data_IF_650266521146
#
_entry.id   IF_650266521146
#
_cell.length_a   1.000
_cell.length_b   1.000
_cell.length_c   1.000
_cell.angle_alpha   90.00
_cell.angle_beta   90.00
_cell.angle_gamma   90.00
#
_symmetry.space_group_name_H-M   'P 1'
#
loop_
_entity.id
_entity.type
_entity.pdbx_description
1 polymer ?
#
# COMPACT_ATOMS: atom_id res chain seq x y z
N UNK A 1 39.73 -14.84 -44.34
CA UNK A 1 38.48 -13.97 -44.62
C UNK A 1 36.85 -13.65 -44.38
N UNK A 2 36.50 -14.73 -45.11
CA UNK A 2 34.80 -14.62 -44.39
C UNK A 2 34.64 -15.39 -42.67
N UNK A 3 35.46 -16.19 -42.23
CA UNK A 3 35.25 -16.34 -41.03
C UNK A 3 35.99 -15.56 -40.06
N UNK A 4 36.32 -14.42 -40.14
CA UNK A 4 36.87 -14.11 -39.00
C UNK A 4 35.35 -12.26 -39.37
N UNK A 5 34.78 -12.09 -40.08
CA UNK A 5 33.43 -11.31 -40.51
C UNK A 5 32.34 -12.09 -40.21
N UNK A 6 32.20 -13.16 -39.81
CA UNK A 6 30.84 -14.22 -39.43
C UNK A 6 31.28 -13.77 -37.69
N UNK A 7 32.61 -13.98 -36.98
CA UNK A 7 32.54 -13.66 -35.68
C UNK A 7 32.66 -12.46 -35.10
N UNK A 8 32.91 -11.33 -36.09
CA UNK A 8 32.48 -10.11 -35.66
C UNK A 8 31.28 -9.78 -35.57
N UNK A 9 30.55 -9.60 -36.47
CA UNK A 9 28.94 -9.36 -36.42
C UNK A 9 28.24 -10.44 -35.41
N UNK A 10 28.64 -11.89 -35.06
CA UNK A 10 27.91 -12.26 -34.09
C UNK A 10 28.56 -11.63 -32.55
N UNK A 11 29.94 -10.88 -32.54
CA UNK A 11 29.56 -10.37 -31.15
C UNK A 11 29.28 -9.25 -30.94
N UNK A 12 28.90 -8.16 -32.41
CA UNK A 12 28.73 -6.92 -31.93
C UNK A 12 26.81 -7.40 -32.15
N UNK A 13 26.23 -8.35 -32.65
CA UNK A 13 24.45 -8.35 -32.39
C UNK A 13 24.67 -9.25 -30.84
N UNK A 14 25.11 -9.97 -30.15
CA UNK A 14 25.15 -10.67 -29.29
C UNK A 14 25.22 -9.24 -28.10
N UNK A 15 26.61 -8.74 -28.71
CA UNK A 15 27.19 -7.95 -27.16
C UNK A 15 25.64 -6.66 -27.52
N UNK A 16 24.73 -6.18 -28.43
CA UNK A 16 24.06 -5.04 -28.35
C UNK A 16 22.66 -5.45 -28.03
N UNK A 17 22.72 -6.97 -28.13
CA UNK A 17 21.00 -7.33 -27.95
C UNK A 17 21.23 -7.67 -26.19
N UNK A 18 22.18 -8.08 -25.69
CA UNK A 18 22.11 -8.40 -24.14
C UNK A 18 21.47 -7.21 -23.48
N UNK A 19 22.55 -6.40 -23.57
CA UNK A 19 22.40 -4.80 -22.53
C UNK A 19 20.69 -4.62 -22.95
N UNK A 20 20.05 -4.52 -23.73
CA UNK A 20 18.55 -4.16 -24.36
C UNK A 20 17.43 -5.14 -23.31
N UNK A 21 17.87 -6.50 -23.82
CA UNK A 21 16.85 -7.31 -23.14
C UNK A 21 17.24 -6.80 -21.58
N UNK A 22 18.35 -7.32 -21.07
CA UNK A 22 18.15 -7.13 -19.31
C UNK A 22 17.71 -5.30 -19.43
N UNK A 23 17.82 -4.42 -19.95
CA UNK A 23 17.38 -3.16 -19.60
C UNK A 23 15.89 -3.03 -19.93
N UNK A 24 15.36 -3.56 -20.76
CA UNK A 24 13.47 -4.24 -20.85
C UNK A 24 13.16 -4.54 -19.64
N UNK A 25 13.55 -5.72 -19.16
CA UNK A 25 13.68 -6.57 -17.88
C UNK A 25 13.57 -5.60 -16.83
N UNK A 26 14.85 -5.30 -16.26
CA UNK A 26 14.56 -4.05 -14.92
C UNK A 26 13.93 -3.15 -15.51
N UNK A 27 13.26 -2.48 -16.51
CA UNK A 27 12.11 -1.28 -16.88
C UNK A 27 10.76 -1.89 -16.31
N UNK A 28 10.85 -3.22 -16.78
CA UNK A 28 9.26 -4.03 -16.38
C UNK A 28 9.35 -4.15 -15.02
N UNK A 29 10.48 -5.01 -14.33
CA UNK A 29 10.69 -5.23 -13.27
C UNK A 29 10.10 -3.66 -12.11
N UNK A 30 10.86 -2.95 -12.74
CA UNK A 30 10.17 -1.56 -11.94
C UNK A 30 9.21 -1.04 -11.51
N UNK A 31 8.62 -1.16 -13.31
CA UNK A 31 7.02 -0.83 -13.59
C UNK A 31 6.13 -1.62 -12.72
N UNK A 32 6.31 -3.07 -12.81
CA UNK A 32 5.91 -3.96 -12.01
C UNK A 32 5.69 -3.87 -10.27
N UNK A 33 6.74 -3.32 -10.02
CA UNK A 33 6.76 -3.08 -8.21
C UNK A 33 6.53 -1.78 -8.41
N UNK A 34 6.58 -0.50 -8.98
CA UNK A 34 5.62 0.32 -8.99
C UNK A 34 4.30 0.69 -9.10
N UNK A 35 3.81 -0.51 -9.59
CA UNK A 35 2.01 -0.54 -10.02
C UNK A 35 1.99 -0.80 -8.70
N UNK A 36 2.23 -2.44 -8.05
CA UNK A 36 2.18 -2.78 -7.02
C UNK A 36 2.08 -1.78 -6.03
N UNK A 37 3.00 -1.52 -5.81
CA UNK A 37 3.02 -0.05 -4.82
C UNK A 37 2.09 0.81 -5.15
N UNK A 38 1.54 1.61 -5.89
CA UNK A 38 0.91 2.21 -6.16
C UNK A 38 -0.74 1.83 -5.75
N UNK A 39 -1.13 0.70 -5.79
CA UNK A 39 -2.19 0.13 -5.52
C UNK A 39 -1.98 -0.11 -4.10
N UNK A 40 -0.94 -0.27 -3.60
CA UNK A 40 -0.75 -0.53 -2.05
C UNK A 40 -0.94 0.37 -1.10
N UNK A 41 -0.29 1.78 -1.94
CA UNK A 41 -0.40 3.39 -1.25
C UNK A 41 -1.69 3.86 -1.62
N UNK A 42 -2.15 3.55 -2.61
CA UNK A 42 -4.26 3.63 -2.65
C UNK A 42 -5.00 3.67 -1.67
N UNK A 43 -4.51 2.13 -1.92
CA UNK A 43 -5.85 1.78 -0.62
C UNK A 43 -5.00 2.00 0.80
N UNK A 44 -3.93 2.24 0.97
CA UNK A 44 -3.39 2.72 2.26
C UNK A 44 -4.17 4.36 2.68
N UNK A 45 -3.82 5.03 1.21
CA UNK A 45 -4.43 6.61 1.30
C UNK A 45 -5.80 6.19 1.81
N UNK A 46 -6.54 5.57 1.24
CA UNK A 46 -7.89 4.81 1.67
C UNK A 46 -8.24 5.07 3.03
N UNK A 47 -7.28 4.23 3.82
CA UNK A 47 -7.30 3.70 5.34
C UNK A 47 -7.24 4.90 5.69
N UNK A 48 -5.95 6.10 5.06
CA UNK A 48 -5.60 7.48 6.50
C UNK A 48 -6.79 8.34 6.37
N UNK A 49 -7.54 8.13 5.23
CA UNK A 49 -8.94 9.35 4.89
C UNK A 49 -10.10 8.90 5.71
N UNK A 50 -10.05 7.74 6.71
CA UNK A 50 -11.10 7.56 7.42
C UNK A 50 -10.47 8.31 9.21
N UNK A 51 -11.61 9.00 9.46
CA UNK A 51 -10.90 10.15 10.28
C UNK A 51 -11.26 9.37 11.71
N UNK A 52 -11.55 7.85 11.87
CA UNK A 52 -12.23 7.25 13.10
C UNK A 52 -10.98 6.84 14.19
N UNK A 53 -9.81 6.92 13.59
CA UNK A 53 -8.61 6.63 15.10
C UNK A 53 -8.65 8.21 15.61
N UNK A 54 -9.70 9.22 15.39
CA UNK A 54 -9.48 11.00 15.59
C UNK A 54 -10.86 10.82 16.52
N UNK A 55 -11.82 9.68 16.46
CA UNK A 55 -12.77 9.75 16.76
C UNK A 55 -13.39 9.67 18.78
N UNK A 56 -13.49 10.47 19.28
CA UNK A 56 -13.56 9.94 20.39
C UNK A 56 -14.52 8.88 21.16
N UNK A 57 -15.35 8.09 19.96
CA UNK A 57 -15.70 7.06 20.16
C UNK A 57 -15.14 5.71 19.92
N UNK A 58 -13.52 5.83 19.22
CA UNK A 58 -12.90 4.48 18.56
C UNK A 58 -12.19 4.31 20.34
N UNK A 59 -12.75 2.89 20.14
CA UNK A 59 -12.10 1.62 21.06
C UNK A 59 -11.16 1.41 20.69
N UNK A 60 -10.49 1.17 19.42
CA UNK A 60 -9.45 0.41 19.20
C UNK A 60 -9.57 -0.99 18.85
N UNK A 61 -10.40 -1.66 19.49
CA UNK A 61 -10.45 -2.91 19.87
C UNK A 61 -10.65 -3.79 18.05
N UNK A 62 -10.36 -5.14 18.47
CA UNK A 62 -10.88 -6.02 16.96
C UNK A 62 -12.22 -6.32 17.16
N UNK A 63 -12.65 -6.61 18.29
CA UNK A 63 -14.07 -7.06 18.46
C UNK A 63 -14.92 -5.67 18.31
N UNK A 64 -14.53 -4.36 19.06
CA UNK A 64 -15.65 -3.45 19.01
C UNK A 64 -14.56 -2.16 18.24
N UNK A 65 -14.40 -1.85 17.12
CA UNK A 65 -13.94 -0.58 16.20
C UNK A 65 -14.71 0.66 16.80
N UNK A 66 -15.72 0.58 16.78
CA UNK A 66 -16.42 1.96 17.46
C UNK A 66 -17.97 1.82 18.01
N UNK A 67 -17.91 2.60 19.36
CA UNK A 67 -19.36 2.37 20.14
C UNK A 67 -20.67 2.46 19.25
N UNK A 68 -20.83 3.18 18.39
CA UNK A 68 -21.78 3.92 17.89
C UNK A 68 -22.28 3.45 16.48
N UNK A 69 -21.14 3.02 15.91
CA UNK A 69 -21.41 2.55 14.61
C UNK A 69 -20.58 1.36 14.44
N UNK A 70 -20.51 -0.20 15.13
CA UNK A 70 -18.88 -1.02 14.99
C UNK A 70 -19.17 -1.61 13.78
N UNK A 71 -20.17 -1.60 12.86
CA UNK A 71 -19.70 -2.19 11.32
C UNK A 71 -19.41 -1.61 10.57
N UNK A 72 -19.86 -0.01 10.53
CA UNK A 72 -19.20 0.99 9.70
C UNK A 72 -17.62 1.73 10.01
N UNK A 73 -17.46 1.29 11.44
CA UNK A 73 -16.05 2.22 11.73
C UNK A 73 -15.25 1.07 10.50
N UNK A 74 -13.35 2.26 10.48
CA UNK A 74 -12.52 1.63 9.29
C UNK A 74 -13.08 0.97 8.41
N UNK A 75 -14.43 1.87 7.85
CA UNK A 75 -14.94 1.75 6.03
C UNK A 75 -14.63 2.90 5.02
N UNK A 76 -14.96 2.80 4.10
CA UNK A 76 -15.16 4.09 3.00
C UNK A 76 -16.51 4.79 3.86
N UNK A 77 -17.62 3.95 4.26
CA UNK A 77 -18.89 4.94 4.77
C UNK A 77 -18.38 5.58 5.89
N UNK A 78 -17.63 5.45 6.69
CA UNK A 78 -16.66 6.23 7.64
C UNK A 78 -16.09 7.64 7.74
N UNK A 79 -16.06 7.69 6.54
CA UNK A 79 -15.39 8.93 5.89
C UNK A 79 -16.37 10.32 5.96
N UNK A 80 -17.67 10.09 5.95
CA UNK A 80 -18.73 11.21 5.89
C UNK A 80 -19.46 10.89 7.36
N UNK A 81 -19.20 10.41 8.17
CA UNK A 81 -19.29 9.72 9.91
C UNK A 81 -20.00 11.54 10.17
N UNK A 82 -21.44 11.33 10.22
CA UNK A 82 -22.57 12.49 10.74
C UNK A 82 -21.80 12.42 12.56
N UNK A 83 -21.67 11.15 13.01
CA UNK A 83 -21.43 11.24 14.24
C UNK A 83 -19.73 11.37 14.69
N UNK A 84 -19.08 12.03 13.95
CA UNK A 84 -17.63 12.21 14.30
C UNK A 84 -17.81 13.53 15.28
N UNK A 85 -17.72 13.36 16.26
CA UNK A 85 -16.15 14.15 17.28
C UNK A 85 -15.03 13.81 17.58
N UNK A 86 -14.09 14.86 17.56
CA UNK A 86 -12.76 14.80 17.34
C UNK A 86 -12.47 14.52 19.11
N UNK A 87 -11.77 13.69 19.66
CA UNK A 87 -11.09 13.53 20.63
C UNK A 87 -10.39 14.18 21.22
N UNK A 88 -10.25 14.95 22.61
CA UNK A 88 -9.45 15.97 22.96
C UNK A 88 -8.35 15.50 24.31
N UNK A 89 -8.38 14.01 23.97
CA UNK A 89 -7.25 13.08 24.91
C UNK A 89 -8.32 12.82 26.06
N UNK A 90 -8.54 11.72 25.94
CA UNK A 90 -7.76 10.83 26.50
C UNK A 90 -8.44 9.27 26.15
N UNK A 91 -7.32 8.26 25.50
CA UNK A 91 -8.12 7.14 24.99
C UNK A 91 -7.93 6.21 25.99
N UNK A 92 -9.53 5.79 25.57
CA UNK A 92 -9.42 4.60 26.69
C UNK A 92 -9.34 3.70 25.73
N UNK A 93 -8.33 2.46 26.94
CA UNK A 93 -6.95 1.19 26.58
C UNK A 93 -8.19 0.21 25.92
N UNK A 94 -8.16 -0.79 25.20
CA UNK A 94 -8.44 -1.83 24.81
C UNK A 94 -8.26 -2.65 26.37
N UNK A 95 -9.09 -3.19 26.78
CA UNK A 95 -9.31 -3.83 28.08
C UNK A 95 -9.30 -5.09 27.37
N UNK A 96 -7.61 -5.89 27.55
CA UNK A 96 -7.24 -7.37 28.23
C UNK A 96 -7.17 -7.01 29.70
N UNK A 97 -7.23 -5.48 29.80
CA UNK A 97 -6.65 -4.95 31.86
C UNK A 97 -7.68 -4.16 32.11
N UNK A 98 -9.08 -4.08 32.30
CA UNK A 98 -9.98 -3.56 32.91
C UNK A 98 -10.87 -4.46 33.74
N UNK A 99 -10.07 -4.93 34.63
CA UNK A 99 -10.20 -5.88 35.68
C UNK A 99 -11.08 -5.22 36.91
N UNK A 100 -12.30 -5.54 36.91
CA UNK A 100 -13.08 -4.98 38.71
C UNK A 100 -11.99 -5.20 39.60
#
# INVERSE_FOLDING_TARGET
MSQTFLTDVVLILGASLCPLVLLVLLIGFVWAICAAFHLSVTRLKHLHSIPCDRCVYFTGCQYLKCTVHPYKALTEDAVDCLDFEPALDNKSCCSNYCKD
#
